data_IF_771105571186
#
_entry.id   IF_771105571186
#
_cell.length_a   1.000
_cell.length_b   1.000
_cell.length_c   1.000
_cell.angle_alpha   90.00
_cell.angle_beta   90.00
_cell.angle_gamma   90.00
#
_symmetry.space_group_name_H-M   'P 1'
#
loop_
_entity.id
_entity.type
_entity.pdbx_description
1 polymer ?
#
# COMPACT_ATOMS: atom_id res chain seq x y z
N UNK A 1 6.13 -13.47 0.29
CA UNK A 1 5.24 -12.60 -0.71
C UNK A 1 3.89 -11.55 0.11
N UNK A 2 4.32 -10.38 -0.17
CA UNK A 2 3.32 -8.78 0.06
C UNK A 2 2.48 -8.56 -0.39
N UNK A 3 1.20 -8.14 -0.05
CA UNK A 3 0.17 -7.21 -1.06
C UNK A 3 0.58 -5.78 -0.75
N UNK A 4 1.13 -5.49 -1.57
CA UNK A 4 2.07 -4.04 -2.05
C UNK A 4 0.68 -2.52 -2.42
N UNK A 5 -0.47 -2.09 -1.06
CA UNK A 5 -1.78 -1.33 -1.71
C UNK A 5 -0.56 0.35 -2.12
N UNK A 6 -0.76 0.66 -3.07
CA UNK A 6 -0.91 2.66 -2.67
C UNK A 6 -1.84 3.48 -2.83
N UNK A 7 -1.29 4.54 -2.40
CA UNK A 7 -2.29 5.41 -2.63
C UNK A 7 -1.85 6.57 -3.23
N UNK A 8 -2.44 7.67 -4.45
CA UNK A 8 -1.85 8.92 -4.68
C UNK A 8 -2.66 10.00 -4.04
N UNK A 9 -2.04 11.10 -3.76
CA UNK A 9 -2.88 12.06 -3.16
C UNK A 9 -3.01 13.05 -4.00
N UNK A 10 -3.96 13.72 -4.42
CA UNK A 10 -4.08 14.71 -5.56
C UNK A 10 -4.01 15.73 -5.17
N UNK A 11 -3.69 16.24 -4.17
CA UNK A 11 -3.69 17.88 -3.83
C UNK A 11 -2.48 17.95 -2.97
N UNK A 12 -1.57 19.06 -2.87
CA UNK A 12 -0.78 19.59 -1.88
C UNK A 12 -1.04 19.05 -0.58
N UNK A 13 0.28 18.68 0.12
CA UNK A 13 0.06 18.24 1.51
C UNK A 13 1.13 17.97 2.12
N UNK A 14 1.51 18.44 3.07
CA UNK A 14 3.08 18.32 3.78
C UNK A 14 3.15 16.86 3.73
N UNK A 15 4.17 16.10 3.46
CA UNK A 15 4.68 15.02 3.06
C UNK A 15 4.71 14.15 4.33
N UNK A 16 5.68 14.85 5.44
CA UNK A 16 5.29 13.58 7.09
C UNK A 16 3.78 13.84 7.67
N UNK A 17 3.15 15.08 6.86
CA UNK A 17 1.67 15.15 7.63
C UNK A 17 1.21 13.81 6.81
N UNK A 18 1.09 13.56 5.10
CA UNK A 18 0.10 12.31 4.94
C UNK A 18 1.36 11.22 5.09
N UNK A 19 2.49 11.55 5.61
CA UNK A 19 2.91 9.70 6.20
C UNK A 19 2.95 9.44 7.77
N UNK A 20 2.29 10.67 8.26
CA UNK A 20 1.69 10.56 9.85
C UNK A 20 0.18 9.78 9.89
N UNK A 21 -0.24 10.24 8.93
CA UNK A 21 -2.20 9.67 8.71
C UNK A 21 -1.67 8.56 8.00
N UNK A 22 -1.13 8.26 7.23
CA UNK A 22 -1.08 6.99 6.57
C UNK A 22 -0.52 5.91 7.71
N UNK A 23 0.42 6.02 8.28
CA UNK A 23 0.90 4.86 9.75
C UNK A 23 0.05 4.95 10.45
N UNK A 24 -0.87 6.79 10.85
CA UNK A 24 -1.96 5.80 11.78
C UNK A 24 -2.93 5.01 11.29
N UNK A 25 -3.31 5.42 10.06
CA UNK A 25 -4.25 4.52 9.15
C UNK A 25 -4.20 2.74 9.07
N UNK A 26 -3.19 2.53 9.34
CA UNK A 26 -2.42 1.23 9.22
C UNK A 26 -2.80 0.13 10.71
N UNK A 27 -1.81 1.59 11.71
CA UNK A 27 -1.95 1.12 13.24
C UNK A 27 -3.41 0.94 13.96
N UNK A 28 -4.38 2.12 13.20
CA UNK A 28 -5.48 2.14 13.86
C UNK A 28 -6.31 0.85 13.27
N UNK A 29 -6.12 0.69 11.72
CA UNK A 29 -6.99 -0.60 11.03
C UNK A 29 -6.65 -1.89 11.70
N UNK A 30 -5.35 -1.72 11.97
CA UNK A 30 -4.52 -3.08 12.89
C UNK A 30 -5.16 -3.32 14.82
N UNK A 31 -6.20 -1.58 14.95
CA UNK A 31 -5.94 -1.92 16.35
C UNK A 31 -5.09 -2.11 17.25
N UNK A 32 -3.90 -1.93 16.57
CA UNK A 32 -2.72 -1.20 17.47
C UNK A 32 -2.09 -0.10 17.55
N UNK A 33 -3.28 1.11 17.71
CA UNK A 33 -2.58 2.33 17.82
C UNK A 33 -1.32 2.62 18.77
N UNK A 34 -1.09 2.14 19.87
CA UNK A 34 -0.28 2.19 20.36
C UNK A 34 1.47 1.70 19.82
N UNK A 35 1.54 1.78 18.72
CA UNK A 35 2.84 1.50 17.73
C UNK A 35 2.98 2.64 16.99
N UNK A 36 2.42 3.44 17.20
CA UNK A 36 2.30 4.81 16.49
C UNK A 36 3.44 5.86 17.06
N UNK A 37 3.95 5.75 18.11
CA UNK A 37 4.42 6.75 19.01
C UNK A 37 5.67 5.94 19.36
N UNK A 38 5.99 4.92 18.27
CA UNK A 38 6.78 3.74 19.17
C UNK A 38 7.81 3.68 17.56
N UNK A 39 6.92 3.98 16.85
CA UNK A 39 7.72 3.49 15.17
C UNK A 39 9.16 4.25 15.02
N UNK A 40 10.13 3.52 14.48
CA UNK A 40 10.86 4.11 14.17
C UNK A 40 10.64 4.52 12.42
N UNK A 41 10.95 5.58 12.20
CA UNK A 41 10.92 6.66 10.76
C UNK A 41 12.59 7.04 10.01
N UNK A 42 13.10 5.94 8.66
CA UNK A 42 13.96 6.70 8.07
C UNK A 42 13.56 8.11 7.81
N UNK A 43 14.99 9.00 7.51
CA UNK A 43 14.70 10.45 7.25
C UNK A 43 14.65 10.31 5.98
N UNK A 44 13.73 11.43 5.31
CA UNK A 44 13.84 11.45 3.81
C UNK A 44 14.96 11.27 2.73
N UNK A 45 14.96 10.04 2.25
CA UNK A 45 16.45 9.67 1.22
C UNK A 45 15.83 9.82 -0.12
N UNK A 46 17.00 10.18 -0.86
CA UNK A 46 16.82 9.92 -1.99
C UNK A 46 17.34 8.31 -2.61
N UNK A 47 16.64 7.67 -2.77
CA UNK A 47 16.98 6.39 -3.77
C UNK A 47 17.59 6.65 -5.37
N UNK A 48 17.90 7.35 -5.63
CA UNK A 48 18.35 7.70 -7.22
C UNK A 48 16.78 7.94 -8.39
N UNK A 49 15.98 8.27 -7.44
CA UNK A 49 14.78 8.44 -8.69
C UNK A 49 14.42 9.87 -8.94
N UNK A 50 15.74 10.59 -9.27
CA UNK A 50 15.66 11.46 -10.26
C UNK A 50 14.81 12.73 -8.88
N UNK A 51 15.55 13.06 -7.49
CA UNK A 51 14.63 14.31 -6.67
C UNK A 51 13.39 13.76 -6.30
N UNK A 52 13.35 12.22 -6.15
CA UNK A 52 11.93 11.65 -5.94
C UNK A 52 12.96 11.53 -4.30
N UNK A 53 11.94 11.44 -3.15
CA UNK A 53 12.17 11.55 -1.73
C UNK A 53 11.37 10.26 -1.02
N UNK A 54 11.57 9.65 -0.17
CA UNK A 54 11.03 8.60 0.42
C UNK A 54 11.48 8.78 1.99
N UNK A 55 9.90 8.94 2.79
CA UNK A 55 9.94 8.74 4.23
C UNK A 55 9.62 7.12 4.05
N UNK A 56 10.08 6.73 4.76
CA UNK A 56 9.71 5.33 5.51
C UNK A 56 9.97 4.68 6.67
N UNK A 57 8.89 3.94 7.42
CA UNK A 57 9.36 2.84 8.61
C UNK A 57 10.28 1.76 8.31
N UNK A 58 11.02 1.65 9.74
CA UNK A 58 12.07 1.00 9.49
C UNK A 58 11.58 -0.91 9.68
N UNK A 59 12.25 -1.53 8.78
CA UNK A 59 11.78 -2.78 8.66
C UNK A 59 11.98 -3.70 9.90
N UNK A 60 11.24 -4.51 10.41
CA UNK A 60 11.61 -5.26 11.67
C UNK A 60 10.51 -5.04 12.93
N UNK A 61 10.05 -3.66 13.11
CA UNK A 61 9.65 -3.27 14.59
C UNK A 61 8.07 -3.81 14.82
N UNK A 62 7.94 -5.08 13.99
CA UNK A 62 6.66 -5.64 14.83
C UNK A 62 5.44 -4.49 13.85
N UNK A 63 5.54 -3.68 13.13
CA UNK A 63 4.49 -2.86 12.81
C UNK A 63 3.52 -3.78 11.86
N UNK A 64 1.96 -3.18 11.39
CA UNK A 64 1.61 -4.57 10.36
C UNK A 64 1.87 -3.88 9.00
N UNK A 65 2.41 -3.43 8.78
CA UNK A 65 2.80 -2.67 7.41
C UNK A 65 4.09 -1.99 7.40
N UNK A 66 4.86 -1.92 6.38
CA UNK A 66 5.83 -0.99 6.43
C UNK A 66 5.09 -0.10 5.91
N UNK A 67 5.27 1.27 5.95
CA UNK A 67 4.60 2.46 5.22
C UNK A 67 6.02 3.06 4.91
N UNK A 68 5.65 3.81 3.39
CA UNK A 68 6.30 4.50 2.88
C UNK A 68 5.88 5.64 1.84
N UNK A 69 6.34 6.90 2.30
CA UNK A 69 5.87 8.05 1.10
C UNK A 69 6.47 8.73 0.22
N UNK A 70 6.37 8.63 -0.81
CA UNK A 70 7.20 9.37 -2.00
C UNK A 70 6.55 10.54 -2.50
N UNK A 71 7.67 11.33 -2.87
CA UNK A 71 7.31 12.96 -2.58
C UNK A 71 8.49 13.48 -3.57
N UNK A 72 8.07 15.11 -4.20
CA UNK A 72 9.35 15.70 -4.24
C UNK A 72 9.31 17.27 -3.11
N UNK A 73 10.14 18.03 -3.00
CA UNK A 73 10.00 19.13 -2.18
C UNK A 73 9.48 20.46 -3.38
N UNK A 74 9.54 20.47 -4.45
CA UNK A 74 9.42 21.56 -5.43
C UNK A 74 8.21 21.38 -6.04
N UNK A 75 7.39 20.32 -6.04
CA UNK A 75 6.72 20.18 -7.41
C UNK A 75 5.84 19.07 -6.98
N UNK A 76 4.89 18.55 -8.11
CA UNK A 76 4.13 17.42 -7.65
C UNK A 76 5.26 16.29 -7.55
N UNK A 77 4.59 15.29 -7.45
CA UNK A 77 5.45 13.80 -7.97
C UNK A 77 5.23 13.48 -9.33
N UNK A 78 4.04 13.30 -9.83
CA UNK A 78 3.81 13.05 -10.66
C UNK A 78 2.58 14.33 -11.68
N UNK A 79 2.89 15.20 -12.67
CA UNK A 79 2.46 16.43 -12.74
C UNK A 79 1.55 15.84 -13.56
N UNK A 80 1.32 15.27 -13.85
CA UNK A 80 0.38 14.55 -15.39
C UNK A 80 0.26 13.14 -15.60
N UNK A 81 -1.35 12.81 -15.49
CA UNK A 81 -1.65 11.35 -15.54
C UNK A 81 -0.98 10.66 -16.98
N UNK A 82 -0.38 9.91 -16.50
CA UNK A 82 0.00 8.94 -17.67
C UNK A 82 -0.62 7.23 -17.60
N UNK A 83 -0.92 6.87 -19.21
CA UNK A 83 -1.95 6.38 -19.59
C UNK A 83 -0.83 5.26 -20.06
N UNK A 84 -1.26 3.72 -19.79
CA UNK A 84 -0.34 3.12 -20.69
C UNK A 84 -1.64 2.15 -21.99
N UNK A 85 -0.57 1.87 -23.51
CA UNK A 85 -1.53 1.17 -24.59
C UNK A 85 -0.88 -0.17 -24.69
N UNK A 86 -2.21 -0.77 -24.94
CA UNK A 86 -1.43 -2.20 -24.89
C UNK A 86 -1.08 -1.76 -26.93
N UNK A 87 -0.16 -2.18 -27.27
CA UNK A 87 0.69 -1.53 -28.80
C UNK A 87 -0.42 -2.50 -30.05
N UNK A 88 -1.11 -3.52 -28.94
CA UNK A 88 -1.85 -4.47 -29.87
C UNK A 88 -3.35 -4.35 -30.13
N UNK A 89 -3.87 -3.55 -29.63
CA UNK A 89 -5.09 -3.36 -29.98
C UNK A 89 -5.69 -1.57 -30.35
N UNK A 90 -7.04 -1.58 -31.05
CA UNK A 90 -7.37 -0.51 -31.45
C UNK A 90 -7.40 0.83 -30.66
N UNK A 91 -6.91 2.14 -31.30
CA UNK A 91 -6.25 3.34 -30.65
C UNK A 91 -6.94 3.91 -29.45
N UNK A 92 -8.26 3.65 -28.77
CA UNK A 92 -9.34 4.22 -28.30
C UNK A 92 -9.76 3.61 -27.09
N UNK A 93 -9.57 2.00 -27.01
CA UNK A 93 -10.43 1.41 -25.96
C UNK A 93 -9.56 0.65 -25.13
N UNK A 94 -8.41 0.67 -25.16
CA UNK A 94 -7.64 0.27 -24.02
C UNK A 94 -6.30 0.69 -23.47
N UNK A 95 -6.53 2.35 -23.34
CA UNK A 95 -6.23 3.01 -22.46
C UNK A 95 -6.04 2.43 -21.24
N UNK A 96 -5.31 2.43 -20.45
CA UNK A 96 -5.54 2.62 -18.77
C UNK A 96 -4.74 3.39 -17.57
N UNK A 97 -4.92 4.11 -17.04
CA UNK A 97 -4.12 4.45 -16.03
C UNK A 97 -2.91 3.64 -15.23
N UNK A 98 -1.77 3.97 -15.74
CA UNK A 98 -0.78 3.77 -15.09
C UNK A 98 -0.24 4.33 -13.80
N UNK A 99 -0.08 5.78 -14.09
CA UNK A 99 0.27 6.59 -13.12
C UNK A 99 -0.36 7.67 -13.02
N UNK A 100 -1.30 7.73 -11.66
CA UNK A 100 -2.19 9.04 -11.70
C UNK A 100 -1.00 9.91 -11.58
N UNK A 101 -1.48 11.87 -11.71
CA UNK A 101 -1.00 12.76 -11.39
C UNK A 101 -0.83 12.94 -9.71
N UNK A 102 -0.20 13.27 -8.95
CA UNK A 102 -0.42 13.37 -7.64
C UNK A 102 0.85 14.44 -7.37
N UNK A 103 1.00 14.79 -5.92
CA UNK A 103 1.54 15.19 -4.65
C UNK A 103 2.92 14.32 -4.35
N UNK A 104 2.27 13.39 -4.05
CA UNK A 104 2.73 12.21 -3.23
C UNK A 104 2.04 10.95 -3.83
N UNK A 105 2.59 10.11 -3.05
CA UNK A 105 2.36 8.67 -3.02
C UNK A 105 2.37 8.29 -2.02
N UNK A 106 1.82 7.13 -1.32
CA UNK A 106 1.88 6.46 -0.06
C UNK A 106 1.92 5.17 -0.33
N UNK A 107 2.80 4.12 0.13
CA UNK A 107 2.54 2.66 0.46
C UNK A 107 2.61 1.74 1.34
N UNK A 108 1.27 1.31 1.62
CA UNK A 108 1.48 -0.08 2.71
C UNK A 108 2.23 -1.28 1.81
N UNK A 109 2.90 -1.76 2.51
CA UNK A 109 3.20 -3.15 1.95
C UNK A 109 3.07 -4.42 3.03
N UNK A 110 2.55 -5.09 3.26
CA UNK A 110 1.70 -5.76 4.69
C UNK A 110 2.03 -7.68 3.85
N UNK A 111 2.74 -8.40 4.73
CA UNK A 111 3.07 -9.50 4.40
C UNK A 111 1.50 -10.67 4.87
N UNK A 112 1.53 -11.10 3.08
CA UNK A 112 0.20 -12.18 2.99
C UNK A 112 -0.29 -13.09 4.22
N UNK A 113 1.02 -13.47 5.34
CA UNK A 113 0.91 -14.19 6.47
C UNK A 113 0.58 -13.23 7.49
N UNK A 114 0.34 -11.75 7.84
CA UNK A 114 0.13 -11.20 8.68
C UNK A 114 -1.37 -11.58 8.92
N UNK A 115 -1.41 -11.58 10.63
CA UNK A 115 -2.42 -11.00 11.06
C UNK A 115 -2.53 -10.30 12.39
N UNK A 116 -4.30 -9.33 12.43
CA UNK A 116 -4.08 -8.24 13.20
C UNK A 116 -4.45 -9.32 14.56
N UNK A 117 -4.28 -8.50 15.80
CA UNK A 117 -5.07 -8.80 17.19
C UNK A 117 -6.44 -9.69 16.66
N UNK A 118 -7.13 -8.86 16.23
CA UNK A 118 -8.62 -8.98 15.41
C UNK A 118 -8.82 -10.27 14.57
N UNK A 119 -7.47 -10.76 14.21
CA UNK A 119 -7.23 -12.16 12.66
C UNK A 119 -7.80 -11.35 11.58
N UNK A 120 -7.17 -9.84 11.27
CA UNK A 120 -7.95 -9.37 9.74
C UNK A 120 -6.51 -9.37 8.95
N UNK A 121 -6.73 -10.30 7.93
CA UNK A 121 -5.95 -10.67 6.90
C UNK A 121 -5.31 -8.93 6.37
N UNK A 122 -4.01 -9.49 5.47
CA UNK A 122 -3.11 -8.03 4.60
C UNK A 122 -4.62 -7.31 4.00
N UNK A 123 -5.59 -7.68 3.02
CA UNK A 123 -6.36 -7.12 2.60
C UNK A 123 -6.77 -6.12 3.49
N UNK A 124 -8.02 -7.22 4.11
CA UNK A 124 -9.19 -6.38 5.08
C UNK A 124 -8.47 -4.93 5.88
N UNK A 125 -7.05 -5.74 6.41
CA UNK A 125 -6.30 -4.38 7.00
C UNK A 125 -6.25 -3.23 5.99
N UNK A 126 -5.74 -3.21 4.86
CA UNK A 126 -5.63 -2.37 4.08
C UNK A 126 -6.29 -1.92 3.41
N UNK A 127 -7.76 -2.51 3.06
CA UNK A 127 -8.82 -1.79 2.52
C UNK A 127 -9.77 -0.88 4.38
N UNK A 128 -9.22 -1.09 5.51
CA UNK A 128 -9.82 -0.75 6.78
C UNK A 128 -8.67 0.79 6.47
N UNK A 129 -7.45 0.70 6.54
CA UNK A 129 -6.37 1.83 6.41
C UNK A 129 -6.67 3.25 5.53
N UNK A 130 -7.03 2.69 4.14
CA UNK A 130 -7.73 3.12 2.77
C UNK A 130 -8.48 3.94 3.24
N UNK A 131 -9.86 3.16 3.94
CA UNK A 131 -11.30 3.80 4.59
C UNK A 131 -10.76 4.83 6.24
N UNK A 132 -9.65 4.80 6.75
CA UNK A 132 -9.51 6.33 7.50
C UNK A 132 -8.35 7.24 6.86
N UNK A 133 -7.55 6.87 5.67
CA UNK A 133 -7.61 7.69 5.57
C UNK A 133 -7.86 8.63 4.39
N UNK A 134 -8.92 8.01 4.00
CA UNK A 134 -9.93 8.91 2.81
C UNK A 134 -10.49 9.61 4.02
N UNK A 135 -11.47 9.22 5.02
CA UNK A 135 -11.82 10.04 5.89
C UNK A 135 -11.50 11.06 6.26
N UNK A 136 -9.77 11.16 6.61
CA UNK A 136 -9.02 12.19 7.22
C UNK A 136 -8.53 13.29 5.95
N UNK A 137 -8.64 12.70 5.17
CA UNK A 137 -8.30 13.49 3.40
C UNK A 137 -9.54 14.28 3.18
N UNK A 138 -10.08 14.11 3.13
CA UNK A 138 -11.68 14.42 2.32
C UNK A 138 -12.14 15.60 3.30
N UNK A 139 -12.14 15.23 4.87
CA UNK A 139 -12.07 16.34 5.70
C UNK A 139 -11.49 17.70 5.54
N UNK A 140 -10.55 17.44 4.65
CA UNK A 140 -9.46 18.70 4.63
C UNK A 140 -9.20 18.94 3.34
N UNK A 141 -10.53 18.58 2.42
CA UNK A 141 -10.60 18.61 0.83
C UNK A 141 -9.75 18.38 -0.29
N UNK A 142 -9.07 16.80 0.26
CA UNK A 142 -7.92 16.72 -0.26
C UNK A 142 -8.25 15.18 -1.09
N UNK A 143 -8.28 14.99 -2.17
CA UNK A 143 -8.60 13.80 -3.01
C UNK A 143 -7.48 13.10 -3.20
N UNK A 144 -7.71 11.52 -2.84
CA UNK A 144 -6.50 10.43 -3.51
C UNK A 144 -7.56 9.26 -4.29
N UNK A 145 -6.83 8.87 -4.67
CA UNK A 145 -6.65 7.63 -5.78
C UNK A 145 -6.02 6.44 -4.84
N UNK A 146 -6.80 5.19 -5.29
CA UNK A 146 -5.74 3.48 -4.41
C UNK A 146 -5.72 2.91 -5.32
N UNK A 147 -4.58 2.43 -5.43
CA UNK A 147 -4.22 1.05 -6.71
C UNK A 147 -4.21 -0.06 -5.70
N UNK A 148 -5.13 -1.08 -6.98
CA UNK A 148 -5.84 -2.67 -6.32
C UNK A 148 -4.67 -2.99 -7.18
N UNK A 149 -3.84 -3.87 -6.26
CA UNK A 149 -3.05 -4.32 -7.00
C UNK A 149 -3.59 -5.91 -8.02
N UNK A 150 -5.07 -6.32 -7.58
CA UNK A 150 -5.51 -7.25 -8.19
C UNK A 150 -6.29 -7.27 -9.23
N UNK A 151 -6.81 -6.10 -9.33
CA UNK A 151 -7.40 -6.05 -10.81
C UNK A 151 -6.53 -4.60 -11.70
N UNK A 152 -5.42 -4.45 -11.29
CA UNK A 152 -4.25 -3.83 -12.01
C UNK A 152 -5.26 -2.45 -12.10
N UNK A 153 -5.96 -1.14 -11.19
CA UNK A 153 -6.24 -0.14 -11.68
C UNK A 153 -6.55 0.41 -10.52
N UNK A 154 -6.47 1.94 -10.94
CA UNK A 154 -6.45 2.95 -9.86
C UNK A 154 -8.07 3.34 -9.95
N UNK A 155 -8.23 3.60 -8.47
CA UNK A 155 -9.67 3.71 -8.61
C UNK A 155 -9.80 4.52 -7.65
N UNK A 156 -11.06 5.92 -7.42
CA UNK A 156 -11.02 7.21 -7.06
C UNK A 156 -11.42 6.44 -5.31
N UNK A 157 -10.98 7.73 -4.70
CA UNK A 157 -11.76 7.82 -3.11
C UNK A 157 -11.79 6.24 -2.51
N UNK A 158 -12.54 5.54 -2.08
CA UNK A 158 -13.33 4.19 -1.21
C UNK A 158 -13.92 3.41 -2.62
N UNK A 159 -13.57 3.62 -4.18
CA UNK A 159 -14.23 3.15 -4.70
C UNK A 159 -13.95 1.75 -4.64
N UNK A 160 -14.58 0.72 -5.36
CA UNK A 160 -14.30 -1.08 -5.36
C UNK A 160 -13.69 -1.57 -4.54
N UNK A 161 -13.68 -1.28 -2.74
CA UNK A 161 -12.87 -1.74 -1.64
C UNK A 161 -12.94 -3.13 -1.47
N UNK A 162 -14.33 -3.08 -1.53
CA UNK A 162 -15.24 -4.56 -1.63
C UNK A 162 -14.02 -5.76 -2.55
N UNK A 163 -13.92 -5.22 -3.84
CA UNK A 163 -12.94 -5.93 -4.48
C UNK A 163 -11.37 -6.47 -3.98
N UNK A 164 -10.84 -5.60 -3.32
CA UNK A 164 -9.66 -6.11 -2.13
C UNK A 164 -9.94 -6.94 -1.24
N UNK A 165 -11.12 -6.46 -0.64
CA UNK A 165 -11.32 -7.62 0.43
C UNK A 165 -11.86 -8.91 -0.15
N UNK A 166 -12.48 -8.83 -1.01
CA UNK A 166 -12.94 -10.10 -1.70
C UNK A 166 -11.56 -11.23 -1.97
N UNK A 167 -10.53 -10.40 -3.50
CA UNK A 167 -9.43 -11.16 -3.58
C UNK A 167 -8.50 -11.95 -2.67
N UNK A 168 -8.48 -10.68 -1.27
CA UNK A 168 -7.97 -10.98 -0.33
C UNK A 168 -8.49 -12.67 0.56
N UNK A 169 -9.42 -12.80 0.41
CA UNK A 169 -9.69 -13.94 1.14
C UNK A 169 -9.34 -15.28 0.30
N UNK A 170 -9.12 -15.16 -1.53
CA UNK A 170 -8.92 -15.92 -2.04
C UNK A 170 -7.30 -16.21 -1.96
N UNK A 171 -6.52 -15.43 -1.72
CA UNK A 171 -5.15 -15.31 -1.68
C UNK A 171 -4.67 -15.86 -0.65
N UNK A 172 -5.69 -15.63 0.65
CA UNK A 172 -5.17 -15.96 2.57
C UNK A 172 -5.57 -17.57 2.32
N UNK A 173 -6.32 -18.18 1.35
CA UNK A 173 -6.60 -19.20 1.19
C UNK A 173 -5.89 -20.31 0.39
N UNK A 174 -5.75 -19.21 -0.94
CA UNK A 174 -4.59 -19.92 -1.45
C UNK A 174 -3.00 -19.97 -0.49
N UNK A 175 -2.62 -18.67 0.32
CA UNK A 175 -1.43 -19.16 0.97
C UNK A 175 -1.34 -20.01 1.96
N UNK A 176 -2.69 -20.13 2.50
CA UNK A 176 -2.90 -21.09 3.73
C UNK A 176 -2.72 -22.47 3.02
N UNK A 177 -3.65 -22.99 2.27
CA UNK A 177 -3.80 -24.37 1.49
C UNK A 177 -2.22 -24.99 0.73
N UNK A 178 -1.96 -23.92 0.03
CA UNK A 178 -0.95 -24.90 -1.02
C UNK A 178 0.46 -23.75 -0.56
N UNK A 179 0.96 -22.64 -0.34
CA UNK A 179 2.24 -21.83 -0.03
C UNK A 179 2.78 -22.47 1.28
N UNK A 180 1.90 -22.06 2.53
CA UNK A 180 2.34 -22.21 3.83
C UNK A 180 2.74 -23.84 3.63
N UNK A 181 1.98 -25.23 3.29
CA UNK A 181 1.94 -26.25 3.64
C UNK A 181 3.43 -26.28 2.62
N UNK A 182 4.02 -26.26 1.04
CA UNK A 182 4.73 -25.82 0.49
C UNK A 182 6.06 -25.55 1.04
N UNK A 183 6.31 -23.93 2.02
CA UNK A 183 7.19 -23.99 2.39
C UNK A 183 7.70 -24.82 3.91
N UNK A 184 6.95 -24.99 4.72
CA UNK A 184 7.03 -25.93 5.77
C UNK A 184 7.52 -27.58 5.28
N UNK A 185 7.44 -27.85 3.95
CA UNK A 185 7.70 -28.84 3.31
C UNK A 185 9.40 -28.96 3.23
N UNK A 186 9.31 -28.21 2.51
CA UNK A 186 11.12 -27.51 2.07
C UNK A 186 11.85 -27.72 3.21
N UNK A 187 11.14 -26.47 4.55
CA UNK A 187 12.28 -26.28 5.26
C UNK A 187 12.00 -27.70 6.49
N UNK A 188 11.67 -28.67 6.45
CA UNK A 188 11.26 -30.00 6.48
C UNK A 188 12.33 -30.91 6.69
N UNK A 189 12.69 -31.03 4.61
CA UNK A 189 13.68 -31.20 4.23
C UNK A 189 14.77 -30.97 4.42
N UNK A 190 15.25 -29.80 4.04
CA UNK A 190 16.66 -29.21 4.28
C UNK A 190 17.11 -29.62 6.06
N UNK A 191 16.51 -29.26 7.33
CA UNK A 191 16.93 -30.00 8.08
C UNK A 191 16.63 -31.82 8.82
N UNK A 192 16.78 -32.02 7.25
CA UNK A 192 16.56 -33.36 7.63
C UNK A 192 18.09 -34.05 6.93
N UNK A 193 18.61 -32.69 6.33
CA UNK A 193 19.85 -33.27 5.16
C UNK A 193 21.23 -32.34 5.83
N UNK A 194 21.06 -32.05 7.52
CA UNK A 194 22.02 -31.19 8.35
C UNK A 194 22.41 -32.31 9.45
#
# INVERSE_FOLDING_TARGET
>A
MTLHTRVAIVQKIDPKAAFQLALSAICTAAGEEHRIETAKVNEPEDYGRDGVLCIGTVIGQGLPGIVECDFRTGGPLYAEDYYGNDEDTEPDDTRWLCTPACWLEIGWDTGYGYRSPEGLGCSALHARAITFMHKALSEMGIEMRWYNEFDARWHPGIENLDTLSAAGLEADLWFRTTALPAINSLISQYMREV
#
